data_IF_513170031172
#
_entry.id   IF_513170031172
#
_cell.length_a   1.000
_cell.length_b   1.000
_cell.length_c   1.000
_cell.angle_alpha   90.00
_cell.angle_beta   90.00
_cell.angle_gamma   90.00
#
_symmetry.space_group_name_H-M   'P 1'
#
loop_
_entity.id
_entity.type
_entity.pdbx_description
1 polymer ?
#
# COMPACT_ATOMS: atom_id res chain seq x y z
N UNK A 1 -40.29 -2.95 -8.09
CA UNK A 1 -39.38 -3.69 -7.85
C UNK A 1 -39.08 -3.49 -9.27
N UNK A 2 -37.70 -2.98 -9.29
CA UNK A 2 -36.92 -2.36 -10.74
C UNK A 2 -36.25 -3.97 -11.73
N UNK A 3 -35.90 -4.53 -12.50
CA UNK A 3 -35.70 -5.21 -13.30
C UNK A 3 -34.25 -5.69 -12.63
N UNK A 4 -33.26 -5.46 -11.39
CA UNK A 4 -32.93 -6.01 -10.63
C UNK A 4 -32.70 -6.46 -9.87
N UNK A 5 -34.17 -6.37 -8.98
CA UNK A 5 -35.06 -6.62 -8.13
C UNK A 5 -35.36 -8.34 -8.89
N UNK A 6 -36.05 -8.22 -9.86
CA UNK A 6 -36.53 -9.46 -10.08
C UNK A 6 -35.93 -10.51 -10.98
N UNK A 7 -34.72 -9.91 -11.38
CA UNK A 7 -33.47 -11.31 -12.00
C UNK A 7 -33.19 -11.36 -10.92
N UNK A 8 -32.78 -10.89 -9.48
CA UNK A 8 -31.83 -11.12 -7.88
C UNK A 8 -33.46 -12.53 -7.64
N UNK A 9 -34.43 -12.27 -7.45
CA UNK A 9 -35.10 -13.10 -7.17
C UNK A 9 -35.17 -14.43 -7.48
N UNK A 10 -35.39 -14.35 -9.08
CA UNK A 10 -35.03 -15.66 -9.96
C UNK A 10 -33.61 -16.15 -9.60
N UNK A 11 -32.60 -15.67 -9.40
CA UNK A 11 -31.27 -16.25 -8.90
C UNK A 11 -30.91 -16.90 -7.46
N UNK A 12 -32.15 -16.09 -6.79
CA UNK A 12 -32.00 -16.83 -5.34
C UNK A 12 -32.28 -18.05 -5.15
N UNK A 13 -33.42 -17.93 -5.68
CA UNK A 13 -34.23 -19.37 -5.73
C UNK A 13 -33.42 -20.81 -6.77
N UNK A 14 -32.82 -20.19 -7.83
CA UNK A 14 -31.42 -21.05 -8.43
C UNK A 14 -30.73 -21.71 -7.38
N UNK A 15 -29.89 -20.26 -6.45
CA UNK A 15 -28.98 -20.93 -5.71
C UNK A 15 -29.80 -22.03 -4.85
N UNK A 16 -30.82 -21.61 -3.84
CA UNK A 16 -31.39 -22.26 -2.98
C UNK A 16 -31.49 -23.56 -3.47
N UNK A 17 -31.99 -24.04 -4.32
CA UNK A 17 -31.76 -25.26 -5.04
C UNK A 17 -30.48 -25.86 -4.31
N UNK A 18 -29.52 -25.74 -4.44
CA UNK A 18 -28.03 -26.00 -3.96
C UNK A 18 -27.56 -26.06 -2.81
N UNK A 19 -28.44 -25.34 -2.04
CA UNK A 19 -28.27 -25.25 -0.51
C UNK A 19 -28.01 -23.77 -0.21
N UNK A 20 -27.69 -22.95 -1.35
CA UNK A 20 -26.64 -21.57 -1.11
C UNK A 20 -27.85 -20.52 -0.77
N UNK A 21 -27.62 -20.16 0.61
CA UNK A 21 -28.32 -18.90 0.33
C UNK A 21 -27.80 -17.74 0.76
N UNK A 22 -28.35 -16.92 -0.47
CA UNK A 22 -27.79 -15.81 -1.23
C UNK A 22 -27.60 -14.65 -0.50
N UNK A 23 -28.62 -14.22 0.35
CA UNK A 23 -28.86 -13.04 0.84
C UNK A 23 -27.65 -13.39 2.60
N UNK A 24 -27.68 -14.49 2.88
CA UNK A 24 -26.81 -14.65 4.00
C UNK A 24 -25.66 -14.45 3.60
N UNK A 25 -24.96 -15.05 2.47
CA UNK A 25 -23.36 -14.39 1.44
C UNK A 25 -23.43 -12.74 1.04
N UNK A 26 -24.49 -12.44 0.70
CA UNK A 26 -24.23 -11.35 0.45
C UNK A 26 -23.71 -10.19 2.24
N UNK A 27 -24.58 -10.77 2.81
CA UNK A 27 -24.42 -10.07 4.09
C UNK A 27 -23.07 -10.00 4.61
N UNK A 28 -22.27 -11.52 4.67
CA UNK A 28 -20.86 -12.18 4.77
C UNK A 28 -19.91 -10.98 4.03
N UNK A 29 -20.35 -10.99 2.60
CA UNK A 29 -19.29 -10.25 1.50
C UNK A 29 -19.16 -9.08 1.98
N UNK A 30 -20.08 -8.20 2.34
CA UNK A 30 -20.27 -7.13 3.13
C UNK A 30 -18.91 -6.69 4.21
N UNK A 31 -19.06 -7.39 5.19
CA UNK A 31 -18.21 -7.18 5.68
C UNK A 31 -16.81 -8.01 5.34
N UNK A 32 -16.28 -8.31 4.20
CA UNK A 32 -15.07 -8.46 3.48
C UNK A 32 -14.23 -7.31 3.17
N UNK A 33 -13.10 -6.62 3.90
CA UNK A 33 -12.69 -5.91 3.53
C UNK A 33 -11.62 -5.68 2.25
N UNK A 34 -11.27 -5.50 1.06
CA UNK A 34 -9.82 -5.42 0.15
C UNK A 34 -9.18 -4.39 1.01
N UNK A 35 -8.19 -4.50 0.69
CA UNK A 35 -6.79 -3.58 0.85
C UNK A 35 -6.13 -2.66 -0.53
N UNK A 36 -6.86 -1.77 -0.87
CA UNK A 36 -7.03 -1.13 -2.14
C UNK A 36 -5.50 -0.54 -1.96
N UNK A 37 -4.21 -1.01 -2.81
CA UNK A 37 -3.11 -0.16 -3.12
C UNK A 37 -3.05 1.06 -3.91
N UNK A 38 -2.48 2.51 -2.41
CA UNK A 38 -2.36 3.98 -3.43
C UNK A 38 -1.33 4.02 -4.53
N UNK A 39 -0.48 3.54 -4.64
CA UNK A 39 0.26 3.51 -5.91
C UNK A 39 0.40 3.30 -6.91
N UNK A 40 -1.58 2.66 -7.52
CA UNK A 40 -2.37 3.10 -8.78
C UNK A 40 -2.29 4.28 -9.15
N UNK A 41 -2.89 5.29 -8.56
CA UNK A 41 -2.97 6.44 -8.65
C UNK A 41 -2.33 7.11 -9.23
N UNK A 42 -0.47 6.88 -8.94
CA UNK A 42 0.71 8.30 -9.21
C UNK A 42 1.55 7.22 -9.98
N UNK A 43 1.48 5.62 -10.67
CA UNK A 43 2.32 5.35 -10.98
C UNK A 43 3.17 5.19 -10.23
N UNK A 44 3.43 4.48 -8.62
CA UNK A 44 4.49 4.78 -7.87
C UNK A 44 5.06 5.47 -7.63
N UNK A 45 4.54 6.93 -7.99
CA UNK A 45 5.75 8.28 -7.86
C UNK A 45 6.09 8.46 -6.58
N UNK A 46 5.03 8.35 -5.86
CA UNK A 46 5.19 8.79 -4.21
C UNK A 46 5.31 10.72 -4.30
N UNK A 47 5.61 10.68 -2.74
CA UNK A 47 5.76 12.35 -2.59
C UNK A 47 6.94 12.95 -2.08
N UNK A 48 8.21 12.11 -1.76
CA UNK A 48 9.29 12.08 -1.15
C UNK A 48 10.40 12.75 -2.19
N UNK A 49 10.29 12.73 -3.62
CA UNK A 49 11.28 12.79 -4.71
C UNK A 49 10.42 12.95 -6.09
N UNK A 50 9.66 13.99 -6.13
CA UNK A 50 8.99 14.36 -7.55
C UNK A 50 10.03 14.52 -8.55
N UNK A 51 9.67 13.55 -9.27
CA UNK A 51 10.15 12.57 -10.76
C UNK A 51 11.63 12.10 -10.46
N UNK A 52 11.83 11.66 -9.50
CA UNK A 52 12.97 10.79 -10.27
C UNK A 52 12.11 8.86 -10.47
N UNK A 53 13.07 8.14 -10.99
CA UNK A 53 12.71 7.00 -11.91
C UNK A 53 11.96 5.85 -10.84
N UNK A 54 11.25 5.00 -10.79
CA UNK A 54 10.78 4.04 -9.88
C UNK A 54 11.76 2.94 -9.71
N UNK A 55 12.61 2.80 -10.28
CA UNK A 55 13.99 1.71 -10.14
C UNK A 55 13.96 0.62 -9.29
N UNK A 56 13.92 -0.27 -9.07
CA UNK A 56 13.77 -2.00 -8.19
C UNK A 56 13.85 -3.04 -8.96
N UNK A 57 13.90 -2.30 -10.54
CA UNK A 57 13.03 -3.66 -11.07
C UNK A 57 11.38 -3.86 -11.41
N UNK A 58 10.56 -2.42 -10.83
CA UNK A 58 9.54 -2.37 -10.76
C UNK A 58 9.26 -1.75 -12.40
N UNK A 59 8.23 -1.67 -13.07
CA UNK A 59 7.97 -1.16 -14.11
C UNK A 59 6.15 -0.14 -14.04
N UNK A 60 6.49 0.76 -14.63
CA UNK A 60 4.87 0.90 -14.86
C UNK A 60 4.61 1.44 -16.51
N UNK A 61 3.87 1.49 -17.14
CA UNK A 61 3.62 1.23 -18.33
C UNK A 61 2.49 2.58 -19.12
N UNK A 62 2.60 3.17 -20.24
CA UNK A 62 1.49 3.84 -20.34
C UNK A 62 1.15 5.01 -20.35
N UNK A 63 0.96 5.96 -20.86
CA UNK A 63 1.08 7.61 -20.80
C UNK A 63 -0.48 8.23 -20.37
N UNK A 64 -1.24 7.68 -19.69
CA UNK A 64 -2.73 7.89 -19.54
C UNK A 64 -2.70 8.67 -18.61
N UNK A 65 -3.10 10.46 -19.28
CA UNK A 65 -3.19 11.50 -18.23
C UNK A 65 -3.63 11.57 -17.16
N UNK A 66 -3.35 12.21 -16.10
CA UNK A 66 -4.52 12.97 -15.22
C UNK A 66 -4.25 11.80 -13.50
N UNK A 67 -2.62 11.43 -13.86
CA UNK A 67 -2.58 10.56 -12.87
C UNK A 67 -2.19 11.86 -11.19
N UNK A 68 -2.53 11.56 -10.04
CA UNK A 68 -2.46 12.64 -8.96
C UNK A 68 -0.88 12.64 -8.66
N UNK A 69 -0.58 14.11 -8.28
CA UNK A 69 0.06 14.81 -8.23
C UNK A 69 0.81 15.21 -6.90
N UNK A 70 -0.26 15.05 -6.18
CA UNK A 70 -0.30 15.48 -4.83
C UNK A 70 -1.42 14.18 -3.90
N UNK A 71 -0.52 14.45 -2.48
CA UNK A 71 -1.58 13.86 -1.26
C UNK A 71 -3.04 13.89 -1.20
N UNK A 72 -3.84 15.34 -1.82
CA UNK A 72 -4.82 15.44 -2.17
C UNK A 72 -5.24 15.01 -3.23
N UNK A 73 -4.69 14.92 -4.39
CA UNK A 73 -5.41 14.79 -5.79
C UNK A 73 -5.33 13.01 -5.15
N UNK A 74 -4.42 12.06 -4.79
CA UNK A 74 -4.26 11.00 -4.15
C UNK A 74 -5.32 10.44 -3.56
N UNK A 75 -5.89 11.53 -2.35
CA UNK A 75 -6.72 11.25 -1.70
C UNK A 75 -8.48 11.28 -2.48
N UNK A 76 -8.40 12.07 -2.96
CA UNK A 76 -9.91 12.36 -4.16
C UNK A 76 -9.88 11.29 -4.95
N UNK A 77 -9.09 11.19 -5.42
CA UNK A 77 -8.67 9.72 -6.69
C UNK A 77 -9.35 7.93 -6.02
N UNK A 78 -8.64 8.11 -4.51
CA UNK A 78 -9.36 7.13 -3.64
C UNK A 78 -10.65 6.63 -3.37
N UNK A 79 -10.94 8.19 -2.72
CA UNK A 79 -12.59 8.19 -2.74
C UNK A 79 -13.28 8.42 -3.92
N UNK A 80 -13.18 8.71 -5.18
CA UNK A 80 -13.77 8.16 -6.40
C UNK A 80 -13.91 7.05 -6.48
N UNK A 81 -12.90 5.90 -6.80
CA UNK A 81 -13.10 5.18 -6.44
C UNK A 81 -13.92 3.81 -5.16
N UNK A 82 -13.73 4.67 -4.12
CA UNK A 82 -14.41 3.91 -3.17
C UNK A 82 -15.81 3.97 -3.22
N UNK A 83 -16.06 5.24 -4.05
CA UNK A 83 -18.01 5.50 -4.35
C UNK A 83 -18.31 4.49 -5.35
N UNK A 84 -17.50 4.04 -6.09
CA UNK A 84 -17.99 2.92 -6.63
C UNK A 84 -17.51 1.79 -6.72
N UNK A 85 -17.05 1.06 -5.76
CA UNK A 85 -16.58 -0.05 -4.96
C UNK A 85 -17.78 -0.10 -3.78
N UNK A 86 -18.38 -1.46 -3.89
CA UNK A 86 -19.05 -1.77 -2.91
C UNK A 86 -18.68 -2.31 -1.37
N UNK A 87 -19.26 -1.85 -0.52
CA UNK A 87 -18.16 -2.49 0.91
C UNK A 87 -17.56 -0.96 1.49
N UNK A 88 -16.76 -1.73 2.65
CA UNK A 88 -16.16 -0.89 3.16
C UNK A 88 -14.49 -1.45 3.41
N UNK A 89 -13.41 -0.71 2.95
CA UNK A 89 -12.29 -1.19 2.54
C UNK A 89 -11.42 -0.61 3.03
N UNK A 90 -10.27 -0.93 3.05
CA UNK A 90 -8.66 -0.12 3.53
C UNK A 90 -8.10 0.33 2.41
N UNK A 91 -7.16 1.02 2.92
CA UNK A 91 -5.97 1.65 1.73
C UNK A 91 -4.63 0.93 2.20
N UNK A 92 -3.93 0.63 1.19
CA UNK A 92 -2.33 0.05 1.35
C UNK A 92 -1.52 1.29 0.90
N UNK A 93 -0.26 1.75 1.80
CA UNK A 93 0.58 3.20 1.93
C UNK A 93 1.45 2.28 2.07
N UNK A 94 2.22 3.28 0.83
CA UNK A 94 3.80 2.85 0.96
C UNK A 94 4.55 4.21 2.02
N UNK A 95 5.84 4.06 2.91
CA UNK A 95 6.37 5.54 2.97
C UNK A 95 7.10 6.31 1.95
N UNK A 96 6.72 6.13 0.14
CA UNK A 96 6.89 7.15 0.05
C UNK A 96 5.93 7.97 -0.28
N UNK A 97 4.70 7.83 0.14
CA UNK A 97 3.85 8.57 0.33
C UNK A 97 3.76 9.21 1.38
N UNK A 98 4.46 9.92 1.90
CA UNK A 98 4.68 10.76 3.29
C UNK A 98 3.83 12.25 2.93
N UNK A 99 3.50 12.73 3.88
CA UNK A 99 2.56 13.63 3.40
C UNK A 99 3.35 14.89 4.22
N UNK A 100 4.40 15.66 3.87
CA UNK A 100 5.10 17.08 4.47
C UNK A 100 5.67 17.52 3.79
N UNK A 101 6.28 19.13 4.53
CA UNK A 101 6.94 20.01 3.28
C UNK A 101 8.17 19.79 3.94
N UNK A 102 8.92 18.54 4.65
CA UNK A 102 10.29 19.29 4.71
C UNK A 102 10.99 17.94 4.14
N UNK A 103 12.09 17.77 3.50
CA UNK A 103 12.93 16.75 3.49
C UNK A 103 13.31 15.53 4.57
N UNK A 104 12.92 14.97 4.32
CA UNK A 104 13.08 13.67 5.69
C UNK A 104 13.72 12.21 4.99
N UNK A 105 14.79 11.88 5.17
CA UNK A 105 15.10 10.93 5.00
C UNK A 105 14.86 9.64 6.11
N UNK A 106 14.40 8.17 4.93
CA UNK A 106 13.54 7.60 4.72
C UNK A 106 13.83 6.54 6.82
N UNK A 107 14.75 6.12 6.60
CA UNK A 107 15.69 6.07 8.27
C UNK A 107 14.50 6.93 9.62
N UNK A 108 14.08 8.21 9.21
CA UNK A 108 13.73 9.18 9.91
C UNK A 108 12.57 9.50 10.35
N UNK A 109 11.62 8.98 8.90
CA UNK A 109 10.41 8.87 9.14
C UNK A 109 9.88 8.53 10.49
N UNK A 110 8.75 9.02 10.67
CA UNK A 110 7.81 9.02 11.67
C UNK A 110 6.25 8.99 11.62
N UNK A 111 5.48 8.85 12.61
CA UNK A 111 3.89 9.00 12.31
C UNK A 111 3.15 10.09 11.88
N UNK A 112 4.16 11.25 13.02
CA UNK A 112 3.77 12.55 12.25
C UNK A 112 3.66 12.96 11.00
N UNK A 113 4.61 12.34 9.99
CA UNK A 113 4.88 12.56 8.58
C UNK A 113 3.51 11.54 7.74
N UNK A 114 2.43 11.35 8.78
CA UNK A 114 1.50 10.61 7.93
C UNK A 114 0.30 10.95 8.78
N UNK A 115 0.39 11.98 9.35
CA UNK A 115 -0.58 12.24 10.53
C UNK A 115 -2.11 12.18 9.43
N UNK A 116 -1.62 13.11 8.55
CA UNK A 116 -2.78 13.53 7.31
C UNK A 116 -3.70 12.56 6.38
N UNK A 117 -2.65 11.14 6.55
CA UNK A 117 -3.41 10.24 5.86
C UNK A 117 -4.18 9.24 6.90
N UNK A 118 -3.55 9.51 8.74
CA UNK A 118 -4.27 8.96 9.33
C UNK A 118 -5.79 9.27 9.98
N UNK A 119 -5.93 11.09 9.88
CA UNK A 119 -7.17 11.83 9.88
C UNK A 119 -8.44 11.58 9.38
N UNK A 120 -7.74 11.59 7.60
CA UNK A 120 -8.68 11.37 6.49
C UNK A 120 -9.26 9.80 6.56
N UNK A 121 -8.09 8.60 6.69
CA UNK A 121 -8.77 7.44 6.99
C UNK A 121 -9.83 7.40 7.82
N UNK A 122 -9.11 8.08 8.92
CA UNK A 122 -10.30 8.35 10.21
C UNK A 122 -11.62 8.60 10.16
N UNK A 123 -11.77 9.80 9.28
CA UNK A 123 -12.68 10.43 8.77
C UNK A 123 -14.17 9.69 7.98
N UNK A 124 -12.99 8.85 6.84
CA UNK A 124 -13.65 7.93 6.10
C UNK A 124 -13.98 6.58 6.69
N UNK A 125 -13.63 6.26 8.01
CA UNK A 125 -13.82 5.57 8.94
C UNK A 125 -13.23 3.96 8.15
N UNK A 126 -12.05 4.22 7.37
CA UNK A 126 -11.32 2.69 6.38
C UNK A 126 -10.07 2.40 7.42
N UNK A 127 -9.44 1.21 7.12
CA UNK A 127 -8.45 1.14 7.91
C UNK A 127 -7.66 1.45 6.70
N UNK A 128 -5.92 1.37 6.94
CA UNK A 128 -4.52 1.51 6.66
C UNK A 128 -3.43 0.85 6.77
N UNK A 129 -3.31 0.05 5.84
CA UNK A 129 -1.85 -0.91 6.10
C UNK A 129 -1.15 -0.36 5.22
N UNK A 130 0.75 -0.51 5.64
CA UNK A 130 1.63 -0.07 5.68
C UNK A 130 2.73 -0.42 5.00
N UNK A 131 3.77 -0.39 3.96
CA UNK A 131 4.74 -0.62 3.57
C UNK A 131 5.81 0.52 3.84
N UNK A 132 7.48 0.05 4.16
CA UNK A 132 8.52 0.65 3.90
C UNK A 132 8.65 0.48 2.44
N UNK A 133 9.70 1.68 1.96
CA UNK A 133 9.99 1.83 0.16
C UNK A 133 11.38 1.69 0.73
N UNK A 134 12.01 0.18 -0.20
CA UNK A 134 13.32 0.14 -0.63
C UNK A 134 13.85 -0.09 -2.20
N UNK A 135 13.12 0.84 -2.45
CA UNK A 135 13.44 1.17 -3.86
C UNK A 135 13.19 2.33 -4.22
N UNK A 136 13.82 3.06 -5.65
CA UNK A 136 13.74 4.31 -6.04
C UNK A 136 14.68 5.25 -4.91
N UNK A 137 15.78 5.08 -4.68
CA UNK A 137 16.94 5.44 -3.64
C UNK A 137 18.05 5.04 -4.00
N UNK A 138 19.12 6.25 -3.74
CA UNK A 138 20.23 6.34 -3.53
C UNK A 138 21.14 5.03 -3.06
N UNK A 139 20.31 4.98 -1.76
CA UNK A 139 21.35 3.98 -0.90
C UNK A 139 20.75 2.36 -1.26
N UNK A 140 19.73 2.66 -2.28
CA UNK A 140 19.45 1.12 -3.05
C UNK A 140 19.66 0.69 -4.26
N UNK A 141 20.85 1.79 -5.26
CA UNK A 141 21.08 1.97 -6.32
C UNK A 141 21.55 0.69 -6.88
N UNK A 142 22.90 0.15 -5.72
CA UNK A 142 22.92 -0.82 -6.23
C UNK A 142 22.34 -2.70 -6.52
N UNK A 143 21.18 -2.19 -6.64
CA UNK A 143 20.50 -3.52 -6.27
C UNK A 143 20.39 -4.21 -5.11
N UNK A 144 20.92 -3.69 -3.55
CA UNK A 144 20.85 -4.26 -2.59
C UNK A 144 20.53 -3.61 -1.07
N UNK A 145 19.78 -4.36 -0.37
CA UNK A 145 19.31 -3.06 0.94
C UNK A 145 19.61 -3.82 2.08
N UNK A 146 18.63 -4.64 2.48
CA UNK A 146 18.42 -5.43 3.78
C UNK A 146 19.79 -6.16 4.00
N UNK A 147 20.02 -6.97 2.75
CA UNK A 147 21.28 -7.64 2.58
C UNK A 147 22.39 -6.85 1.82
N UNK A 148 22.73 -5.63 1.84
CA UNK A 148 23.43 -4.98 0.86
C UNK A 148 24.74 -5.09 2.29
N UNK A 149 26.06 -5.70 1.39
CA UNK A 149 27.54 -6.45 2.06
C UNK A 149 27.92 -4.48 3.07
N UNK A 150 27.66 -3.68 2.33
CA UNK A 150 28.12 -2.64 3.62
C UNK A 150 26.85 -2.43 4.78
N UNK A 151 27.23 -2.62 5.67
CA UNK A 151 26.48 -2.37 7.04
C UNK A 151 26.02 -1.13 7.10
N UNK A 152 26.52 0.02 6.75
CA UNK A 152 25.70 1.38 6.84
C UNK A 152 24.43 1.46 5.89
N UNK A 153 24.80 0.62 4.36
CA UNK A 153 23.16 0.69 3.78
C UNK A 153 22.32 -0.34 4.70
N UNK A 154 22.80 -1.69 5.22
CA UNK A 154 21.77 -2.27 5.61
C UNK A 154 20.97 -1.54 6.95
N UNK A 155 21.72 -1.00 7.84
CA UNK A 155 21.95 -0.12 9.23
C UNK A 155 20.70 0.80 8.68
N UNK A 156 21.08 1.39 7.73
CA UNK A 156 20.03 2.66 7.18
C UNK A 156 18.48 2.14 6.96
N UNK A 157 18.37 0.86 6.01
CA UNK A 157 17.17 -0.39 5.66
C UNK A 157 16.59 -0.54 6.81
N UNK A 158 17.29 -1.33 7.70
CA UNK A 158 16.88 -1.79 9.43
C UNK A 158 16.31 -0.87 9.72
N UNK A 159 17.05 0.41 9.94
CA UNK A 159 16.09 1.94 10.81
C UNK A 159 15.20 2.08 10.43
N UNK A 160 14.77 2.16 8.90
CA UNK A 160 13.44 2.65 8.23
C UNK A 160 12.77 1.49 7.95
N UNK A 161 12.50 0.04 8.15
CA UNK A 161 12.05 -1.14 8.38
C UNK A 161 11.25 -0.91 9.60
N UNK A 162 12.11 -0.38 10.93
CA UNK A 162 11.76 -0.54 12.07
C UNK A 162 10.47 1.07 12.14
N UNK A 163 11.34 2.15 11.88
CA UNK A 163 10.41 3.18 11.59
C UNK A 163 9.07 3.11 11.22
N UNK A 164 8.70 2.52 10.02
CA UNK A 164 7.56 1.60 9.26
C UNK A 164 6.70 1.46 9.99
N UNK A 165 7.77 0.30 11.08
CA UNK A 165 6.58 -0.93 11.92
C UNK A 165 5.94 0.21 12.77
N UNK A 166 6.61 1.26 13.46
CA UNK A 166 6.27 2.32 14.66
C UNK A 166 4.75 3.42 13.31
N UNK A 167 4.74 3.53 12.29
CA UNK A 167 3.85 4.19 11.80
C UNK A 167 2.38 3.15 11.69
N UNK A 168 2.84 1.92 11.01
CA UNK A 168 1.81 1.02 10.97
C UNK A 168 1.23 0.69 12.38
N UNK A 169 1.59 0.54 13.17
CA UNK A 169 1.64 0.72 15.11
C UNK A 169 0.60 1.98 15.50
N UNK A 170 1.23 3.04 14.63
CA UNK A 170 0.32 4.29 14.82
C UNK A 170 -1.10 4.31 14.34
N UNK A 171 -0.92 4.10 12.97
CA UNK A 171 -2.59 3.46 12.05
C UNK A 171 -3.14 2.88 12.95
N UNK A 172 -2.71 1.64 13.65
CA UNK A 172 -3.76 0.81 13.71
C UNK A 172 -4.40 1.03 15.48
N UNK A 173 -3.11 1.89 15.69
CA UNK A 173 -3.71 2.55 17.39
C UNK A 173 -5.03 3.51 17.48
N UNK A 174 -4.72 4.62 15.77
CA UNK A 174 -6.08 5.68 15.77
C UNK A 174 -6.85 5.22 15.17
N UNK A 175 -6.61 3.86 14.46
CA UNK A 175 -7.92 3.67 13.30
C UNK A 175 -8.37 2.78 13.64
N UNK A 176 -7.93 2.18 15.52
CA UNK A 176 -8.86 1.36 15.63
C UNK A 176 -9.07 -0.67 15.12
N UNK A 177 -8.24 -0.51 14.40
CA UNK A 177 -8.08 -1.99 13.10
C UNK A 177 -6.30 -2.26 13.22
N UNK A 178 -5.81 -3.16 13.40
CA UNK A 178 -4.32 -3.13 12.83
C UNK A 178 -4.17 -3.46 11.90
N UNK A 179 -2.58 -3.06 11.87
CA UNK A 179 -2.29 -2.19 10.25
C UNK A 179 -2.00 -3.60 9.81
N UNK A 180 -1.52 -4.11 8.91
CA UNK A 180 -0.32 -5.02 8.05
C UNK A 180 0.78 -4.30 7.77
N UNK A 181 2.40 -3.99 8.20
CA UNK A 181 3.36 -3.25 7.86
C UNK A 181 4.06 -4.64 6.46
N UNK A 182 3.49 -4.88 5.78
CA UNK A 182 4.10 -5.71 4.11
C UNK A 182 5.89 -5.26 4.52
N UNK A 183 6.68 -6.53 4.34
CA UNK A 183 8.24 -6.02 3.81
C UNK A 183 8.21 -6.56 2.73
N UNK A 184 8.87 -6.03 1.31
CA UNK A 184 9.46 -6.43 0.16
C UNK A 184 10.39 -5.49 -0.10
N UNK A 185 11.61 -6.13 -0.20
CA UNK A 185 12.84 -5.39 -1.05
C UNK A 185 13.27 -6.15 -2.29
N UNK A 186 13.79 -5.29 -2.94
CA UNK A 186 14.48 -5.29 -4.41
C UNK A 186 15.55 -6.65 -4.27
N UNK A 187 16.21 -6.84 -3.25
CA UNK A 187 17.60 -7.47 -3.04
C UNK A 187 17.69 -8.73 -3.88
N UNK A 188 18.68 -8.29 -4.89
CA UNK A 188 18.41 -9.65 -5.76
C UNK A 188 20.17 -9.35 -6.88
N UNK A 189 19.91 -10.48 -8.04
CA UNK A 189 21.24 -10.43 -8.65
C UNK A 189 20.36 -10.62 -10.31
N UNK A 190 20.78 -9.35 -11.31
CA UNK A 190 19.97 -9.59 -12.66
C UNK A 190 20.97 -11.00 -13.41
N UNK A 191 21.99 -11.68 -12.85
CA UNK A 191 22.30 -13.04 -13.40
C UNK A 191 22.84 -13.85 -12.40
N UNK A 192 23.13 -14.77 -12.65
CA UNK A 192 23.99 -16.15 -11.72
C UNK A 192 24.21 -15.55 -10.79
N UNK A 193 24.05 -15.36 -9.50
CA UNK A 193 24.92 -15.40 -8.22
C UNK A 193 26.18 -16.43 -8.24
N UNK A 194 27.67 -16.47 -7.82
CA UNK A 194 28.21 -17.02 -7.34
C UNK A 194 28.49 -17.91 -5.94
N UNK A 195 27.61 -16.97 -4.89
CA UNK A 195 27.14 -17.04 -4.06
C UNK A 195 25.65 -16.70 -3.02
N UNK A 196 24.88 -17.24 -3.29
CA UNK A 196 23.63 -17.27 -2.20
C UNK A 196 23.76 -17.51 -1.09
N UNK A 197 24.73 -17.86 -0.78
CA UNK A 197 24.41 -17.99 1.17
C UNK A 197 24.85 -16.87 2.04
N UNK A 198 25.86 -15.72 1.38
CA UNK A 198 26.67 -14.74 1.59
C UNK A 198 25.95 -13.56 2.44
N UNK A 199 24.77 -13.27 1.19
CA UNK A 199 23.70 -12.26 1.61
C UNK A 199 22.60 -12.48 2.61
N UNK A 200 22.46 -13.57 3.08
CA UNK A 200 21.59 -13.95 3.87
C UNK A 200 22.57 -14.24 5.38
N UNK A 201 23.46 -14.27 5.54
CA UNK A 201 24.55 -14.34 6.58
C UNK A 201 25.05 -13.06 7.56
N UNK A 202 24.07 -11.97 6.11
CA UNK A 202 25.16 -10.88 6.66
C UNK A 202 24.24 -9.88 8.12
#
# INVERSE_FOLDING_TARGET
>A
MSQVDKSYELAKEQYAAFGVNTDAVLKKLATVAISLHCWQGDDVGGFENKGDAIGGGLAVTGNYPGKARTPDELRADVEKAFSLIPGKHRLNLHACYIDTDKKVERNEIRPEHFKSWMDWAKGLKIGVDFNPTYFAHPKAADGMTLTNPNKGIRNYWIEHGIACREIGAAFGKKLGTPAVTNQWIPDGMKDSPADRKYFRDL
#
